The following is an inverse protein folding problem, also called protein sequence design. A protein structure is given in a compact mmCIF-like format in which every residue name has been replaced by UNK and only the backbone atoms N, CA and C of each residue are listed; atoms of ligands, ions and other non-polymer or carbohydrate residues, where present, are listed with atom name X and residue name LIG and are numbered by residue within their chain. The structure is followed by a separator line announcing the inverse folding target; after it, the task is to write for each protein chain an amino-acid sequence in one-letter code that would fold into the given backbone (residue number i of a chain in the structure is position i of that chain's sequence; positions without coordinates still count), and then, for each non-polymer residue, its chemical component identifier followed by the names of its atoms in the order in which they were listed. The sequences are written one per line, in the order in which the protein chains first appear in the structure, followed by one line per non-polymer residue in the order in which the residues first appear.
data_IF_576389885549
#
_entry.id   IF_576389885549
#
_cell.length_a   1.000
_cell.length_b   1.000
_cell.length_c   1.000
_cell.angle_alpha   90.00
_cell.angle_beta   90.00
_cell.angle_gamma   90.00
#
_symmetry.space_group_name_H-M   'P 1'
#
loop_
_entity.id
_entity.type
_entity.pdbx_description
1 polymer ?
#
# COMPACT_ATOMS: atom_id res chain seq x y z
N UNK A 1 16.50 15.94 -4.38
CA UNK A 1 15.29 16.98 -5.45
C UNK A 1 13.79 17.31 -4.63
N UNK A 2 13.59 18.41 -4.97
CA UNK A 2 12.28 18.89 -4.49
C UNK A 2 11.43 18.55 -5.33
N UNK A 3 9.95 18.97 -4.99
CA UNK A 3 8.19 18.26 -5.61
C UNK A 3 8.91 19.00 -6.79
N UNK A 4 8.91 20.13 -6.99
CA UNK A 4 8.81 21.63 -7.44
C UNK A 4 9.98 21.43 -8.70
N UNK A 5 11.34 20.57 -8.00
CA UNK A 5 11.96 20.05 -9.15
C UNK A 5 11.56 18.94 -10.21
N UNK A 6 11.00 17.82 -9.05
CA UNK A 6 10.36 16.65 -10.22
C UNK A 6 9.33 17.26 -11.26
N UNK A 7 8.68 18.39 -10.92
CA UNK A 7 7.35 18.67 -11.67
C UNK A 7 8.28 19.88 -12.84
N UNK A 8 9.18 19.77 -13.00
CA UNK A 8 10.24 20.72 -14.40
C UNK A 8 10.46 18.61 -14.88
N UNK A 9 10.68 18.04 -14.74
CA UNK A 9 11.25 16.93 -15.82
C UNK A 9 10.09 16.73 -16.47
N UNK A 10 10.11 16.02 -17.65
CA UNK A 10 9.11 15.13 -18.89
C UNK A 10 8.77 14.39 -18.01
N UNK A 11 7.16 14.17 -18.43
CA UNK A 11 6.29 13.18 -17.81
C UNK A 11 6.41 11.73 -17.93
N UNK A 12 7.49 11.45 -18.65
CA UNK A 12 7.87 10.15 -19.08
C UNK A 12 8.90 9.69 -18.09
N UNK A 13 9.76 10.67 -17.62
CA UNK A 13 10.45 10.81 -16.57
C UNK A 13 10.12 10.56 -15.40
N UNK A 14 9.27 11.54 -14.99
CA UNK A 14 8.66 12.40 -13.77
C UNK A 14 7.44 10.78 -12.95
N UNK A 15 6.82 10.72 -13.88
CA UNK A 15 5.97 9.52 -13.87
C UNK A 15 6.95 7.93 -13.20
N UNK A 16 8.33 7.99 -13.10
CA UNK A 16 9.28 6.20 -12.83
C UNK A 16 9.61 7.21 -11.65
N UNK A 17 9.63 7.77 -10.90
CA UNK A 17 10.43 8.75 -9.65
C UNK A 17 9.38 8.65 -8.69
N UNK A 18 9.54 8.34 -7.97
CA UNK A 18 9.15 8.74 -6.08
C UNK A 18 10.31 9.11 -5.44
N UNK A 19 10.14 10.23 -4.33
CA UNK A 19 10.87 11.10 -3.47
C UNK A 19 10.81 10.88 -2.79
N UNK A 20 11.76 10.15 -2.02
CA UNK A 20 11.95 9.32 -0.51
C UNK A 20 12.98 10.46 0.33
N UNK A 21 11.80 11.91 0.92
CA UNK A 21 12.40 12.51 2.00
C UNK A 21 13.68 13.86 0.91
N UNK A 22 13.04 13.58 -0.38
CA UNK A 22 13.73 14.27 -1.39
C UNK A 22 14.88 13.63 -1.62
N UNK A 23 14.90 12.17 -1.68
CA UNK A 23 16.34 11.29 -2.42
C UNK A 23 15.10 11.00 -3.46
N UNK A 24 15.94 10.98 -4.47
CA UNK A 24 15.23 9.83 -5.65
C UNK A 24 15.03 8.96 -5.85
N UNK A 25 14.22 7.86 -5.78
CA UNK A 25 13.89 6.81 -5.96
C UNK A 25 13.48 6.08 -7.63
N UNK A 26 13.97 5.24 -8.42
CA UNK A 26 13.51 5.18 -9.78
C UNK A 26 12.47 3.68 -9.83
N UNK A 27 11.46 3.83 -10.00
CA UNK A 27 10.22 2.91 -10.16
C UNK A 27 10.66 1.92 -11.06
N UNK A 28 10.36 0.85 -10.89
CA UNK A 28 10.75 -0.53 -12.06
C UNK A 28 9.21 -0.84 -12.45
N UNK A 29 9.23 -0.81 -13.82
CA UNK A 29 7.63 -1.46 -14.28
C UNK A 29 7.63 -3.02 -14.13
N UNK A 30 6.90 -3.27 -13.61
CA UNK A 30 6.50 -4.85 -13.15
C UNK A 30 6.18 -5.44 -14.20
N UNK A 31 6.42 -6.54 -14.86
CA UNK A 31 5.71 -7.49 -15.44
C UNK A 31 3.62 -7.50 -16.33
N UNK A 32 3.05 -7.47 -17.06
CA UNK A 32 2.30 -7.29 -17.15
C UNK A 32 1.06 -7.89 -15.96
N UNK A 33 1.59 -8.77 -15.73
CA UNK A 33 1.13 -9.61 -14.75
C UNK A 33 0.60 -8.78 -13.07
N UNK A 34 1.76 -7.92 -12.68
CA UNK A 34 1.28 -6.92 -11.97
C UNK A 34 0.32 -5.97 -12.08
N UNK A 35 0.61 -5.51 -13.01
CA UNK A 35 -0.79 -4.33 -13.32
C UNK A 35 -1.94 -4.81 -13.40
N UNK A 36 -2.46 -6.53 -14.19
CA UNK A 36 -3.62 -6.66 -14.18
C UNK A 36 -4.08 -7.61 -12.29
N UNK A 37 -3.16 -7.86 -11.48
CA UNK A 37 -3.58 -8.35 -10.38
C UNK A 37 -3.88 -6.95 -9.27
N UNK A 38 -2.82 -6.12 -9.82
CA UNK A 38 -3.12 -4.61 -8.92
C UNK A 38 -4.80 -3.88 -9.32
N UNK A 39 -5.18 -4.02 -10.99
CA UNK A 39 -6.36 -3.67 -10.96
C UNK A 39 -7.13 -4.50 -10.70
N UNK A 40 -7.51 -5.63 -10.16
CA UNK A 40 -8.41 -6.77 -10.08
C UNK A 40 -8.71 -6.56 -7.86
N UNK A 41 -7.32 -6.09 -7.74
CA UNK A 41 -7.06 -6.10 -6.05
C UNK A 41 -8.13 -4.23 -5.71
N UNK A 42 -7.62 -3.71 -6.55
CA UNK A 42 -8.18 -2.81 -6.79
C UNK A 42 -10.12 -2.89 -6.17
N UNK A 43 -10.65 -3.15 -7.75
CA UNK A 43 -11.30 -3.35 -8.35
C UNK A 43 -12.55 -4.56 -7.04
N UNK A 44 -11.81 -5.28 -6.08
CA UNK A 44 -12.66 -5.92 -5.47
C UNK A 44 -12.32 -5.43 -4.05
N UNK A 45 -11.63 -4.29 -3.71
CA UNK A 45 -11.52 -3.31 -2.77
C UNK A 45 -12.20 -2.42 -2.57
N UNK A 46 -12.79 -1.66 -4.15
CA UNK A 46 -13.45 -1.00 -4.38
C UNK A 46 -15.50 -1.48 -4.38
N UNK A 47 -15.68 -2.35 -4.68
CA UNK A 47 -16.59 -3.18 -4.18
C UNK A 47 -16.80 -3.10 -2.90
N UNK A 48 -16.11 -3.84 -2.06
CA UNK A 48 -16.05 -4.04 -0.88
C UNK A 48 -16.51 -2.95 -0.25
N UNK A 49 -15.91 -1.87 -0.98
CA UNK A 49 -15.83 -0.17 0.24
C UNK A 49 -17.43 0.36 -0.07
N UNK A 50 -17.89 -0.05 -1.59
CA UNK A 50 -19.11 0.51 -1.71
C UNK A 50 -19.80 -0.12 -1.17
N UNK A 51 -20.10 -1.62 -0.90
CA UNK A 51 -20.92 -2.58 -0.23
C UNK A 51 -20.94 -2.01 1.36
N UNK A 52 -19.56 -1.75 1.89
CA UNK A 52 -19.65 -1.42 3.26
C UNK A 52 -20.78 0.16 3.60
N UNK A 53 -20.15 0.81 2.65
CA UNK A 53 -21.25 1.66 2.71
C UNK A 53 -22.73 2.02 2.46
N UNK A 54 -22.96 1.04 1.64
CA UNK A 54 -24.22 0.52 1.43
C UNK A 54 -24.94 0.23 2.61
N UNK A 55 -24.54 -0.30 3.67
CA UNK A 55 -24.79 -0.85 4.72
C UNK A 55 -25.06 0.34 5.82
N UNK A 56 -24.22 1.44 5.95
CA UNK A 56 -23.43 2.20 7.16
C UNK A 56 -22.97 3.39 6.33
N UNK A 57 -23.44 4.61 6.18
CA UNK A 57 -23.19 5.87 6.16
C UNK A 57 -21.60 6.73 7.43
N UNK A 58 -21.56 5.56 8.42
CA UNK A 58 -21.06 5.93 9.27
C UNK A 58 -19.44 6.97 9.05
N UNK A 59 -18.78 6.33 7.90
CA UNK A 59 -17.59 6.40 7.46
C UNK A 59 -17.43 6.10 5.78
N UNK A 60 -16.92 6.88 5.33
CA UNK A 60 -16.58 7.15 4.07
C UNK A 60 -15.12 6.55 3.60
N UNK A 61 -15.54 5.33 2.50
CA UNK A 61 -14.21 5.18 2.55
C UNK A 61 -14.10 5.22 0.75
N UNK A 62 -12.85 4.98 0.32
CA UNK A 62 -12.32 4.89 -1.34
C UNK A 62 -11.31 3.78 -1.15
N UNK A 63 -11.32 3.35 -2.18
CA UNK A 63 -10.40 2.63 -2.76
C UNK A 63 -9.82 3.34 -4.31
N UNK A 64 -8.41 2.79 -4.33
CA UNK A 64 -7.42 4.34 -5.28
C UNK A 64 -6.62 3.17 -5.48
N UNK A 65 -5.82 3.37 -6.88
CA UNK A 65 -4.31 2.90 -7.27
C UNK A 65 -3.70 3.85 -7.80
N UNK A 66 -2.18 3.29 -7.87
CA UNK A 66 -1.26 4.41 -8.36
C UNK A 66 -1.13 5.66 -8.24
N UNK A 67 -1.93 5.80 -6.73
CA UNK A 67 -1.58 7.31 -6.13
C UNK A 67 -0.86 7.96 -4.95
N UNK A 68 -0.11 8.52 -5.46
CA UNK A 68 0.60 9.11 -4.13
C UNK A 68 0.54 9.66 -2.94
N UNK A 69 1.05 8.80 -2.11
CA UNK A 69 0.81 9.18 -0.31
C UNK A 69 1.71 10.32 -0.50
N UNK A 70 1.73 11.45 0.49
CA UNK A 70 2.56 11.86 0.73
C UNK A 70 2.70 12.28 2.53
N UNK A 71 3.69 11.96 3.08
CA UNK A 71 3.74 11.41 4.62
C UNK A 71 3.76 12.72 5.60
N UNK A 72 4.39 13.64 5.01
CA UNK A 72 4.19 15.19 5.64
C UNK A 72 2.76 15.64 6.08
N UNK A 73 2.78 16.34 7.01
CA UNK A 73 1.19 17.28 6.73
C UNK A 73 1.41 18.58 6.03
N UNK A 74 2.69 19.06 5.55
CA UNK A 74 2.66 19.95 4.24
C UNK A 74 3.82 19.26 3.73
N UNK A 75 3.90 20.20 2.48
CA UNK A 75 4.58 19.29 1.33
C UNK A 75 4.81 18.30 0.52
N UNK A 76 5.23 17.75 -0.50
CA UNK A 76 5.47 16.92 -1.43
C UNK A 76 6.26 16.42 -1.82
N UNK A 77 7.75 16.61 -1.09
CA UNK A 77 8.75 16.00 -1.65
C UNK A 77 9.31 14.96 -0.71
N UNK A 78 8.21 14.15 -0.13
CA UNK A 78 8.21 13.07 0.72
C UNK A 78 6.72 11.99 0.49
N UNK A 79 6.79 11.14 -0.51
CA UNK A 79 5.79 10.43 -1.08
C UNK A 79 6.35 9.28 -1.63
N UNK A 80 5.58 8.30 -1.32
CA UNK A 80 5.72 6.68 -2.10
C UNK A 80 4.01 6.72 -3.32
N UNK A 81 4.17 5.88 -4.29
CA UNK A 81 2.89 5.30 -4.67
C UNK A 81 2.61 3.91 -4.19
N UNK A 82 1.76 3.47 -3.32
CA UNK A 82 1.41 1.72 -3.47
C UNK A 82 0.69 1.65 -4.86
N UNK A 83 0.77 0.15 -5.22
CA UNK A 83 0.02 -0.16 -5.91
C UNK A 83 -1.70 -0.01 -5.79
N UNK A 84 -2.06 -0.30 -4.59
CA UNK A 84 -3.50 -0.38 -4.04
C UNK A 84 -3.73 0.35 -2.65
N UNK A 85 -4.69 1.37 -2.62
CA UNK A 85 -4.76 1.76 -1.18
C UNK A 85 -6.58 2.15 -0.77
N UNK A 86 -6.81 1.99 0.20
CA UNK A 86 -8.03 2.15 1.07
C UNK A 86 -8.01 3.75 1.48
N UNK A 87 -8.33 4.83 1.56
CA UNK A 87 -8.30 5.42 2.42
C UNK A 87 -9.73 6.44 2.66
N UNK A 88 -9.86 7.08 3.79
CA UNK A 88 -10.94 7.86 4.00
C UNK A 88 -11.17 9.28 2.74
N UNK A 89 -12.62 9.15 2.45
CA UNK A 89 -12.74 10.42 1.74
C UNK A 89 -12.54 11.75 2.22
N UNK A 90 -12.10 12.19 1.05
CA UNK A 90 -11.11 13.65 1.08
C UNK A 90 -12.65 14.67 0.99
N UNK A 91 -12.02 15.96 1.83
CA UNK A 91 -12.98 16.67 1.80
C UNK A 91 -13.34 17.92 0.70
N UNK A 92 -11.99 17.57 -0.13
CA UNK A 92 -12.22 18.66 -1.42
C UNK A 92 -11.63 17.72 -2.56
N UNK A 93 -12.31 18.06 -3.77
CA UNK A 93 -11.78 17.06 -4.72
C UNK A 93 -10.32 17.52 -5.64
N UNK A 94 -9.24 16.60 -5.71
CA UNK A 94 -8.02 16.59 -6.13
C UNK A 94 -7.26 17.11 -5.27
N UNK A 95 -7.77 16.85 -3.52
CA UNK A 95 -7.12 16.89 -2.51
C UNK A 95 -5.82 16.47 -2.93
N UNK A 96 -4.33 16.53 -2.15
CA UNK A 96 -3.21 15.30 -2.02
C UNK A 96 -3.55 14.29 -1.28
N UNK A 97 -3.45 13.56 -1.40
CA UNK A 97 -3.79 12.28 -0.19
C UNK A 97 -2.52 12.18 0.83
N UNK A 98 -2.82 12.51 1.73
CA UNK A 98 -2.03 12.34 3.31
C UNK A 98 -1.72 10.92 4.45
N UNK A 99 -0.63 10.55 4.22
CA UNK A 99 -0.68 9.10 5.07
C UNK A 99 -1.94 9.40 6.28
N UNK A 100 -2.31 10.15 6.87
CA UNK A 100 -3.30 10.51 7.78
C UNK A 100 -4.61 9.86 7.50
N UNK A 101 -5.12 10.15 6.22
CA UNK A 101 -6.36 9.60 5.41
C UNK A 101 -6.19 8.05 4.97
N UNK A 102 -5.22 7.61 5.10
CA UNK A 102 -5.14 6.18 4.58
C UNK A 102 -4.72 5.11 5.58
N UNK A 103 -5.87 3.84 4.94
CA UNK A 103 -6.25 2.97 6.46
C UNK A 103 -5.23 1.96 6.06
N UNK A 104 -4.96 1.13 4.39
CA UNK A 104 -4.44 0.38 3.84
C UNK A 104 -4.02 0.87 2.87
N UNK A 105 -2.77 0.00 2.96
CA UNK A 105 -2.20 0.14 1.79
C UNK A 105 -1.51 -1.40 1.05
N UNK A 106 -1.28 -1.61 -0.15
CA UNK A 106 -1.08 -2.81 -1.01
C UNK A 106 0.09 -2.59 -1.82
N UNK A 107 0.77 -3.60 -1.88
CA UNK A 107 2.08 -3.79 -2.82
C UNK A 107 2.13 -5.31 -3.72
N UNK A 108 1.97 -5.35 -4.56
CA UNK A 108 1.84 -6.53 -5.78
C UNK A 108 3.48 -6.71 -5.91
N UNK A 109 4.07 -7.33 -5.46
CA UNK A 109 5.31 -8.16 -5.79
C UNK A 109 5.91 -8.54 -6.54
N UNK A 110 6.86 -7.68 -7.56
CA UNK A 110 7.18 -8.39 -8.53
C UNK A 110 8.51 -9.07 -8.75
N UNK A 111 9.25 -9.69 -9.31
CA UNK A 111 10.21 -10.58 -9.25
C UNK A 111 11.79 -9.11 -9.15
N UNK A 112 11.23 -8.02 -9.85
CA UNK A 112 12.10 -7.24 -9.74
C UNK A 112 12.17 -6.55 -8.33
N UNK A 113 11.40 -6.60 -7.65
CA UNK A 113 11.37 -6.11 -6.11
C UNK A 113 12.92 -6.86 -5.50
N UNK A 114 13.14 -5.83 -5.37
CA UNK A 114 14.39 -6.57 -3.93
C UNK A 114 13.88 -6.79 -2.83
N UNK A 115 14.36 -7.61 -1.61
CA UNK A 115 13.83 -7.35 -0.43
C UNK A 115 13.95 -6.19 0.29
N UNK A 116 15.44 -5.30 0.24
CA UNK A 116 15.91 -4.34 0.59
C UNK A 116 14.83 -3.32 0.26
N UNK A 117 14.51 -3.16 -1.18
CA UNK A 117 13.13 -1.84 -1.75
C UNK A 117 12.35 -2.52 -0.72
N UNK A 118 11.76 -4.05 -0.69
CA UNK A 118 10.24 -3.91 -0.04
C UNK A 118 10.37 -3.52 1.25
N UNK A 119 11.04 -3.89 1.99
CA UNK A 119 11.90 -3.84 3.52
C UNK A 119 11.21 -2.07 4.27
N UNK A 120 12.54 -1.71 3.03
CA UNK A 120 12.26 -0.01 3.23
C UNK A 120 11.24 0.81 3.18
N UNK A 121 10.41 0.60 1.84
CA UNK A 121 9.27 1.11 1.77
C UNK A 121 8.39 0.27 2.85
N UNK A 122 8.22 -0.47 3.25
CA UNK A 122 6.83 -1.13 4.32
C UNK A 122 7.62 0.12 5.63
N UNK A 123 8.64 0.30 5.74
CA UNK A 123 8.93 0.51 7.06
C UNK A 123 8.61 2.50 6.87
N UNK A 124 8.90 2.79 5.61
CA UNK A 124 8.30 4.18 5.55
C UNK A 124 6.27 4.10 5.89
N UNK A 125 5.90 3.26 5.30
CA UNK A 125 4.07 3.42 5.43
C UNK A 125 3.99 3.00 7.22
N UNK A 126 5.08 1.79 8.10
CA UNK A 126 4.76 2.17 9.41
C UNK A 126 5.13 3.38 9.84
N UNK A 127 6.33 4.36 9.51
CA UNK A 127 6.92 5.67 10.16
C UNK A 127 5.67 6.41 9.80
N UNK A 128 4.77 6.57 8.49
CA UNK A 128 4.12 7.31 8.18
C UNK A 128 2.63 6.85 8.96
N UNK A 129 2.69 6.33 9.90
CA UNK A 129 1.20 5.76 11.00
C UNK A 129 0.22 4.74 10.24
N UNK A 130 0.55 4.58 9.08
CA UNK A 130 -0.56 3.91 8.34
C UNK A 130 -1.09 2.46 8.73
N UNK A 131 -2.74 1.97 9.29
CA UNK A 131 -2.45 1.27 9.94
C UNK A 131 -2.61 -0.34 9.67
N UNK A 132 -2.59 -0.36 8.29
CA UNK A 132 -2.38 -2.21 7.62
C UNK A 132 -1.71 -1.98 6.24
N UNK A 133 -1.00 -2.91 6.05
CA UNK A 133 -0.22 -2.94 4.69
C UNK A 133 -0.10 -4.67 4.17
N UNK A 134 -0.53 -4.60 2.66
CA UNK A 134 -0.83 -6.08 2.61
C UNK A 134 0.68 -6.02 1.57
N UNK A 135 1.19 -7.35 1.18
CA UNK A 135 1.63 -7.77 0.45
C UNK A 135 1.07 -8.75 -0.22
N UNK A 136 1.31 -8.84 -1.76
CA UNK A 136 0.58 -10.11 -2.36
C UNK A 136 1.84 -10.67 -3.74
N UNK A 137 2.10 -11.65 -3.18
CA UNK A 137 3.21 -12.30 -3.81
C UNK A 137 2.63 -13.09 -5.44
N UNK A 138 3.04 -12.81 -6.22
CA UNK A 138 2.85 -13.40 -7.51
C UNK A 138 3.67 -14.88 -7.71
N UNK A 139 3.29 -15.72 -8.56
CA UNK A 139 3.55 -16.67 -8.58
C UNK A 139 5.06 -16.84 -10.11
N UNK A 140 5.96 -17.36 -10.18
CA UNK A 140 7.17 -16.83 -10.97
C UNK A 140 6.40 -17.84 -12.20
N UNK A 141 5.77 -19.36 -12.25
CA UNK A 141 5.43 -19.97 -13.40
C UNK A 141 4.58 -19.82 -13.59
N UNK A 142 3.14 -19.22 -12.99
CA UNK A 142 1.85 -18.94 -13.25
C UNK A 142 1.71 -17.58 -13.23
N UNK A 143 0.91 -17.31 -14.11
CA UNK A 143 -0.09 -16.15 -14.03
C UNK A 143 -1.01 -16.00 -12.79
N UNK A 144 -0.69 -16.04 -11.72
CA UNK A 144 -1.49 -16.30 -10.33
C UNK A 144 -1.27 -15.72 -9.66
N UNK A 145 -1.82 -15.38 -8.68
CA UNK A 145 -1.46 -14.47 -6.62
C UNK A 145 -0.67 -16.26 -6.00
N UNK A 146 0.48 -16.23 -5.48
CA UNK A 146 0.42 -16.95 -4.73
C UNK A 146 0.60 -16.99 -3.03
N UNK A 147 0.58 -15.84 -2.54
CA UNK A 147 0.33 -15.68 -1.05
C UNK A 147 -0.51 -14.37 -1.40
N UNK A 148 -1.08 -14.13 -0.22
CA UNK A 148 -1.47 -12.44 0.34
C UNK A 148 -0.91 -12.43 1.69
N UNK A 149 -0.25 -11.26 2.09
CA UNK A 149 -0.25 -11.46 3.49
C UNK A 149 -0.22 -9.74 4.00
N UNK A 150 -0.88 -9.87 5.69
CA UNK A 150 -1.81 -8.68 5.70
C UNK A 150 -0.53 -8.40 7.12
N UNK A 151 -0.36 -7.36 7.37
CA UNK A 151 0.64 -6.84 8.35
C UNK A 151 -0.14 -5.80 9.22
N UNK A 152 -0.31 -5.60 10.80
CA UNK A 152 -1.10 -4.51 10.92
C UNK A 152 0.23 -3.96 11.89
N UNK A 153 0.19 -2.52 11.98
CA UNK A 153 0.92 -1.53 12.32
C UNK A 153 1.55 -1.90 13.91
N UNK A 154 1.82 -1.97 14.07
CA UNK A 154 2.73 -2.00 15.83
C UNK A 154 2.74 -0.96 16.94
N UNK A 155 2.31 -0.82 17.14
CA UNK A 155 1.68 0.68 18.00
C UNK A 155 3.22 1.25 18.76
N UNK A 156 4.01 0.48 19.52
CA UNK A 156 5.16 1.03 20.34
C UNK A 156 6.09 -0.26 20.21
N UNK A 157 7.54 0.08 20.02
CA UNK A 157 8.45 -0.92 20.59
C UNK A 157 9.69 0.12 20.59
N UNK A 158 9.11 1.45 21.26
CA UNK A 158 10.40 2.54 21.55
C UNK A 158 11.53 2.07 22.78
N UNK A 159 10.40 1.70 23.72
CA UNK A 159 10.53 1.75 25.38
C UNK A 159 11.28 0.71 25.79
N UNK A 160 11.49 -0.65 24.90
CA UNK A 160 11.59 -2.12 25.54
C UNK A 160 13.10 -2.25 25.17
N UNK A 161 13.78 -1.54 24.46
CA UNK A 161 15.32 -1.73 23.70
C UNK A 161 16.18 -1.80 25.00
N UNK A 162 17.06 -2.77 24.77
CA UNK A 162 18.18 -2.47 25.55
C UNK A 162 19.34 -1.49 25.17
N UNK A 163 20.01 -0.76 26.07
CA UNK A 163 20.41 0.03 26.17
C UNK A 163 21.84 0.13 25.14
N UNK A 164 21.74 1.20 24.57
CA UNK A 164 22.74 1.31 23.56
C UNK A 164 22.13 0.91 22.28
N UNK A 165 20.97 -0.03 22.12
CA UNK A 165 20.43 -0.54 20.84
C UNK A 165 19.67 0.71 19.96
N UNK A 166 20.15 1.24 19.42
CA UNK A 166 19.62 2.31 17.99
C UNK A 166 18.71 1.47 17.17
N UNK A 167 17.44 2.33 17.16
CA UNK A 167 16.58 1.74 15.86
C UNK A 167 16.68 2.60 15.15
N UNK A 168 16.36 2.03 13.97
CA UNK A 168 16.09 2.64 12.52
C UNK A 168 15.05 3.20 11.98
N UNK A 169 13.99 2.67 12.69
CA UNK A 169 12.62 2.97 12.67
C UNK A 169 12.08 2.43 13.84
N UNK A 170 11.38 3.62 14.21
CA UNK A 170 10.66 3.17 15.52
C UNK A 170 9.00 2.66 15.73
N UNK A 171 8.52 2.68 14.41
CA UNK A 171 7.58 1.73 13.83
C UNK A 171 7.49 0.52 13.24
N UNK A 172 7.06 -0.55 13.45
CA UNK A 172 7.45 -1.59 12.43
C UNK A 172 5.96 -2.64 12.13
N UNK A 173 5.26 -3.27 11.29
CA UNK A 173 3.97 -3.89 11.08
C UNK A 173 4.65 -5.26 11.27
N UNK A 174 3.39 -5.88 12.19
CA UNK A 174 3.49 -7.27 12.95
C UNK A 174 2.30 -8.25 11.26
N UNK A 175 2.92 -9.44 11.21
CA UNK A 175 2.32 -10.35 10.35
C UNK A 175 1.43 -10.94 11.56
N UNK A 176 -0.22 -10.37 10.49
CA UNK A 176 -1.48 -10.53 11.17
C UNK A 176 -2.27 -11.97 10.68
N UNK A 177 -1.96 -11.80 9.21
CA UNK A 177 -2.61 -12.99 8.44
C UNK A 177 -1.92 -13.39 7.18
N UNK A 178 -2.26 -14.21 6.76
CA UNK A 178 -2.12 -14.84 5.37
C UNK A 178 -2.86 -15.59 4.85
N UNK A 179 -3.12 -15.63 3.33
CA UNK A 179 -3.66 -16.12 2.61
C UNK A 179 -3.07 -16.71 1.21
N UNK A 180 -3.50 -17.73 1.10
CA UNK A 180 -2.90 -18.95 -0.09
C UNK A 180 -4.07 -19.77 -1.06
N UNK A 181 -4.03 -19.83 -2.20
CA UNK A 181 -4.86 -20.32 -2.85
C UNK A 181 -5.76 -21.79 -2.62
N UNK A 182 -5.34 -21.95 -1.46
CA UNK A 182 -5.32 -23.02 -0.94
C UNK A 182 -6.73 -22.74 0.02
N UNK A 183 -6.36 -21.83 0.69
CA UNK A 183 -8.11 -21.44 1.82
C UNK A 183 -8.58 -21.15 0.56
N UNK A 184 -9.97 -21.94 0.94
CA UNK A 184 -10.90 -21.96 -0.20
C UNK A 184 -11.84 -20.80 0.03
N UNK A 185 -12.19 -20.35 1.25
CA UNK A 185 -13.09 -18.95 1.59
C UNK A 185 -12.93 -17.76 0.74
N UNK A 186 -11.34 -17.95 0.41
CA UNK A 186 -10.95 -16.62 -0.07
C UNK A 186 -10.63 -15.38 0.88
N UNK A 187 -10.18 -14.65 0.45
CA UNK A 187 -9.53 -13.29 1.66
C UNK A 187 -10.61 -12.32 2.46
N UNK A 188 -10.64 -12.76 3.84
CA UNK A 188 -11.62 -12.50 4.68
C UNK A 188 -10.65 -11.53 5.90
N UNK A 189 -11.12 -10.17 5.89
CA UNK A 189 -10.39 -8.99 7.02
C UNK A 189 -11.79 -8.40 6.96
N UNK A 190 -11.48 -8.06 8.32
CA UNK A 190 -12.86 -6.76 9.09
C UNK A 190 -12.15 -5.33 9.37
N UNK A 191 -11.08 -4.78 8.41
CA UNK A 191 -10.73 -3.56 8.90
C UNK A 191 -10.15 -3.08 7.15
N UNK A 192 -10.16 -1.79 7.01
CA UNK A 192 -11.12 -0.58 8.18
C UNK A 192 -12.73 -1.13 7.47
N UNK A 193 -13.08 -1.79 6.63
CA UNK A 193 -14.09 -2.38 6.76
C UNK A 193 -14.60 -3.94 6.52
N UNK A 194 -15.56 -4.63 6.68
CA UNK A 194 -15.56 -6.00 5.65
C UNK A 194 -15.16 -6.07 4.56
N UNK A 195 -13.61 -6.80 4.25
CA UNK A 195 -13.31 -7.19 3.16
C UNK A 195 -13.58 -8.22 2.96
N UNK A 196 -13.88 -8.74 1.74
CA UNK A 196 -14.77 -10.37 1.71
C UNK A 196 -14.27 -10.38 -0.03
N UNK A 197 -12.78 -11.27 -0.33
CA UNK A 197 -12.41 -11.27 -1.86
C UNK A 197 -12.59 -12.83 -2.17
N UNK A 198 -13.03 -13.71 -2.74
CA UNK A 198 -13.24 -14.84 -3.58
C UNK A 198 -12.34 -14.84 -4.35
N UNK A 199 -11.56 -16.10 -4.21
CA UNK A 199 -10.24 -16.43 -5.69
C UNK A 199 -10.86 -15.80 -6.88
N UNK A 200 -11.72 -16.55 -7.07
CA UNK A 200 -12.29 -16.45 -8.40
C UNK A 200 -12.31 -14.69 -8.91
N UNK A 201 -12.48 -13.54 -7.89
CA UNK A 201 -12.45 -12.27 -8.61
C UNK A 201 -10.42 -12.13 -9.12
N UNK A 202 -9.76 -13.25 -8.43
CA UNK A 202 -8.42 -12.91 -8.62
C UNK A 202 -7.59 -13.52 -9.24
N UNK A 203 -8.63 -14.62 -10.13
CA UNK A 203 -7.84 -15.38 -11.25
C UNK A 203 -7.41 -14.63 -12.57
N UNK A 204 -6.55 -15.28 -13.77
CA UNK A 204 -6.17 -14.34 -14.79
C UNK A 204 -7.38 -14.60 -15.76
#
# INVERSE_FOLDING_TARGET
MTWEELEQLPEEIASRIELWDGRVVWLRRGPGEHQIFTGRLWAAMERCAREAMSISSENCWRASFETNIFFGATGKSDFVTPDFLVHRCLESPYQDLRSADVMLVGEVLSPANTPSDIEAKKARYASAGIPVYWEVDLAREASAIAAIRVYALEPRHGDLLPEGVRVLHTANYLLSREWTPSDTKGIEFDFPFPIRIPWSELEF
#
